data_IF_388465454187
#
_entry.id   IF_388465454187
#
_cell.length_a   1.000
_cell.length_b   1.000
_cell.length_c   1.000
_cell.angle_alpha   90.00
_cell.angle_beta   90.00
_cell.angle_gamma   90.00
#
_symmetry.space_group_name_H-M   'P 1'
#
loop_
_entity.id
_entity.type
_entity.pdbx_description
1 polymer ?
#
# COMPACT_ATOMS: atom_id res chain seq x y z
N UNK A 1 -7.05 13.82 -24.42
CA UNK A 1 -8.28 13.39 -22.78
C UNK A 1 -7.31 14.12 -21.69
N UNK A 2 -7.65 15.42 -20.93
CA UNK A 2 -7.39 15.51 -20.06
C UNK A 2 -7.56 14.90 -18.64
N UNK A 3 -6.48 14.33 -18.01
CA UNK A 3 -6.73 13.99 -16.79
C UNK A 3 -7.80 14.62 -15.91
N UNK A 4 -8.73 14.29 -15.37
CA UNK A 4 -10.15 15.28 -14.44
C UNK A 4 -9.02 15.10 -13.17
N UNK A 5 -8.56 15.88 -12.36
CA UNK A 5 -7.89 15.41 -11.25
C UNK A 5 -8.95 15.11 -10.03
N UNK A 6 -8.46 14.42 -9.53
CA UNK A 6 -9.80 13.82 -8.48
C UNK A 6 -10.78 13.01 -8.82
N UNK A 7 -10.55 12.35 -9.89
CA UNK A 7 -11.42 11.24 -10.48
C UNK A 7 -10.76 9.41 -10.37
N UNK A 8 -11.84 8.99 -10.20
CA UNK A 8 -11.47 7.20 -10.08
C UNK A 8 -10.94 6.81 -11.07
N UNK A 9 -9.89 6.32 -11.76
CA UNK A 9 -9.57 5.94 -13.66
C UNK A 9 -10.45 4.98 -13.32
N UNK A 10 -10.77 3.89 -13.23
CA UNK A 10 -11.68 2.54 -13.22
C UNK A 10 -13.27 2.70 -13.50
N UNK A 11 -13.77 3.33 -12.31
CA UNK A 11 -15.15 4.17 -12.58
C UNK A 11 -16.06 5.31 -12.57
N UNK A 12 -14.83 6.36 -12.76
CA UNK A 12 -14.95 7.77 -13.48
C UNK A 12 -15.90 8.27 -12.07
N UNK A 13 -15.82 8.04 -11.28
CA UNK A 13 -16.45 8.63 -9.96
C UNK A 13 -15.26 9.63 -9.29
N UNK A 14 -16.18 11.06 -8.71
CA UNK A 14 -15.07 11.54 -8.05
C UNK A 14 -14.48 11.33 -6.91
N UNK A 15 -13.35 11.11 -6.44
CA UNK A 15 -12.35 11.18 -5.31
C UNK A 15 -12.31 11.40 -4.12
N UNK A 16 -13.29 12.08 -3.28
CA UNK A 16 -12.87 12.71 -2.41
C UNK A 16 -12.06 12.04 -0.74
N UNK A 17 -12.79 10.86 -0.74
CA UNK A 17 -11.63 10.33 0.13
C UNK A 17 -11.39 9.14 -0.34
N UNK A 18 -10.58 8.18 0.19
CA UNK A 18 -9.81 7.04 -0.27
C UNK A 18 -9.81 5.85 0.94
N UNK A 19 -9.66 4.61 0.53
CA UNK A 19 -9.96 3.55 1.71
C UNK A 19 -8.23 3.49 1.84
N UNK A 20 -7.82 3.16 2.97
CA UNK A 20 -6.12 3.27 3.73
C UNK A 20 -6.08 1.83 4.79
N UNK A 21 -4.93 0.98 3.66
CA UNK A 21 -4.79 -0.24 3.97
C UNK A 21 -3.49 -0.44 4.47
N UNK A 22 -3.32 -0.92 5.48
CA UNK A 22 -1.75 -1.77 5.85
C UNK A 22 -1.76 -3.01 4.94
N UNK A 23 -0.46 -2.96 3.97
CA UNK A 23 -0.03 -3.73 3.46
C UNK A 23 1.56 -4.37 3.25
N UNK A 24 1.87 -5.40 2.75
CA UNK A 24 3.38 -5.68 2.85
C UNK A 24 3.56 -5.78 1.51
N UNK A 25 4.68 -4.96 1.43
CA UNK A 25 5.08 -4.79 -0.36
C UNK A 25 6.72 -5.38 0.24
N UNK A 26 7.34 -5.66 -1.21
CA UNK A 26 8.66 -6.33 -1.46
C UNK A 26 9.18 -4.59 -1.43
N UNK A 27 9.88 -3.86 -1.56
CA UNK A 27 10.89 -2.71 -1.72
C UNK A 27 12.35 -3.37 -1.89
N UNK A 28 12.87 -2.68 -3.33
CA UNK A 28 14.02 -2.95 -3.82
C UNK A 28 14.37 -4.68 -3.70
N UNK A 29 13.38 -5.41 -3.97
CA UNK A 29 13.62 -6.90 -4.70
C UNK A 29 14.00 -7.88 -3.43
N UNK A 30 14.11 -7.28 -2.50
CA UNK A 30 14.62 -7.93 -1.52
C UNK A 30 14.09 -7.91 0.30
N UNK A 31 13.00 -6.60 0.21
CA UNK A 31 13.22 -5.86 1.92
C UNK A 31 11.49 -5.74 1.85
N UNK A 32 10.96 -6.77 2.54
CA UNK A 32 9.03 -6.66 3.05
C UNK A 32 9.41 -4.96 4.20
N UNK A 33 8.38 -4.34 3.17
CA UNK A 33 7.88 -3.08 3.88
C UNK A 33 6.76 -2.45 3.93
N UNK A 34 6.83 -1.98 4.90
CA UNK A 34 5.05 -1.65 5.13
C UNK A 34 4.63 -0.56 4.36
N UNK A 35 3.61 -1.05 3.40
CA UNK A 35 2.97 0.17 2.76
C UNK A 35 1.31 0.52 3.19
N UNK A 36 1.13 1.70 2.59
CA UNK A 36 -0.34 2.13 2.43
C UNK A 36 -0.30 1.62 1.42
N UNK A 37 -1.29 1.46 1.18
CA UNK A 37 -2.73 1.29 -0.02
C UNK A 37 -3.44 2.26 -0.14
N UNK A 38 -3.61 2.86 -1.05
CA UNK A 38 -4.83 3.85 -1.31
C UNK A 38 -6.37 3.35 -2.18
N UNK A 39 -7.34 3.03 -1.96
CA UNK A 39 -7.84 2.62 -2.40
C UNK A 39 -9.25 3.21 -2.83
N UNK A 40 -10.28 3.31 -4.18
CA UNK A 40 -11.34 4.04 -4.44
C UNK A 40 -12.30 3.71 -3.28
N UNK A 41 -13.31 4.29 -2.66
CA UNK A 41 -14.33 4.02 -1.32
C UNK A 41 -15.69 3.40 -2.45
N UNK A 42 -15.36 3.19 -3.95
CA UNK A 42 -16.49 3.07 -4.50
C UNK A 42 -16.03 1.50 -5.26
N UNK A 43 -15.59 1.37 -6.01
CA UNK A 43 -14.69 0.35 -6.62
C UNK A 43 -13.62 -0.59 -5.73
N UNK A 44 -13.19 -0.05 -4.58
CA UNK A 44 -11.67 -0.97 -4.14
C UNK A 44 -10.76 -0.85 -5.51
N UNK A 45 -10.29 0.21 -6.49
CA UNK A 45 -9.42 -0.10 -7.71
C UNK A 45 -7.99 0.40 -6.29
N UNK A 46 -7.07 -0.07 -6.54
CA UNK A 46 -6.08 0.63 -5.64
C UNK A 46 -5.76 1.88 -6.54
N UNK A 47 -5.57 3.44 -6.32
CA UNK A 47 -5.14 4.28 -6.68
C UNK A 47 -3.67 5.08 -6.68
N UNK A 48 -2.89 4.01 -5.50
CA UNK A 48 -1.43 4.53 -5.22
C UNK A 48 -0.99 3.56 -3.73
N UNK A 49 -0.07 2.92 -4.04
CA UNK A 49 0.80 2.28 -2.86
C UNK A 49 2.23 3.04 -2.47
N UNK A 50 2.22 3.59 -1.24
CA UNK A 50 3.32 4.51 -0.86
C UNK A 50 4.22 3.14 0.08
N UNK A 51 5.00 3.65 0.30
CA UNK A 51 6.08 2.75 1.57
C UNK A 51 5.83 3.69 2.68
N UNK A 52 5.39 2.94 4.03
CA UNK A 52 5.38 3.74 5.30
C UNK A 52 6.46 3.94 6.17
N UNK A 53 7.20 5.14 5.86
CA UNK A 53 8.13 5.62 6.27
C UNK A 53 8.05 5.59 7.81
N UNK A 54 7.18 5.77 8.63
CA UNK A 54 7.45 5.62 10.04
C UNK A 54 7.33 4.31 10.91
N UNK A 55 6.63 3.15 10.30
CA UNK A 55 6.90 1.86 9.97
C UNK A 55 8.35 1.42 10.27
N UNK A 56 8.81 0.99 11.86
CA UNK A 56 9.73 0.47 12.13
C UNK A 56 10.47 -0.71 11.02
N UNK A 57 11.70 -0.55 10.04
CA UNK A 57 12.19 -1.56 9.99
C UNK A 57 11.89 -2.70 10.20
N UNK A 58 11.26 -3.72 9.97
CA UNK A 58 11.20 -5.23 10.71
C UNK A 58 12.19 -5.76 10.17
N UNK A 59 13.43 -6.02 11.02
CA UNK A 59 13.99 -6.95 10.71
C UNK A 59 14.22 -8.34 10.56
N UNK A 60 14.49 -8.94 9.43
CA UNK A 60 14.00 -10.30 9.21
C UNK A 60 14.32 -10.80 10.61
N UNK A 61 13.39 -11.59 11.20
CA UNK A 61 13.69 -12.23 12.20
C UNK A 61 14.68 -13.37 11.79
N UNK A 62 15.34 -13.68 12.74
CA UNK A 62 16.71 -14.99 12.78
C UNK A 62 15.72 -15.98 12.97
N UNK A 63 15.37 -16.58 12.14
CA UNK A 63 14.50 -17.91 12.14
C UNK A 63 14.67 -18.50 13.94
N UNK A 64 14.04 -18.63 14.89
CA UNK A 64 14.26 -19.00 16.27
C UNK A 64 14.73 -20.49 15.95
N UNK A 65 16.50 -20.74 16.56
CA UNK A 65 16.92 -21.91 16.62
C UNK A 65 16.16 -22.79 17.30
N UNK A 66 15.27 -23.58 17.10
CA UNK A 66 14.21 -24.96 17.88
C UNK A 66 15.82 -25.56 18.62
N UNK A 67 16.06 -24.89 19.72
CA UNK A 67 16.77 -26.23 20.54
C UNK A 67 16.04 -27.21 20.77
N UNK A 68 15.81 -28.54 20.58
CA UNK A 68 15.85 -29.89 20.75
C UNK A 68 16.03 -30.97 20.24
#
# INVERSE_FOLDING_TARGET
>A
MAMIHGECPKCGKRVLHVNIENVVGVADGSSNARCLSYSCIHCHVVLGVQVDHRAKPRSRAKPAATAS
#
